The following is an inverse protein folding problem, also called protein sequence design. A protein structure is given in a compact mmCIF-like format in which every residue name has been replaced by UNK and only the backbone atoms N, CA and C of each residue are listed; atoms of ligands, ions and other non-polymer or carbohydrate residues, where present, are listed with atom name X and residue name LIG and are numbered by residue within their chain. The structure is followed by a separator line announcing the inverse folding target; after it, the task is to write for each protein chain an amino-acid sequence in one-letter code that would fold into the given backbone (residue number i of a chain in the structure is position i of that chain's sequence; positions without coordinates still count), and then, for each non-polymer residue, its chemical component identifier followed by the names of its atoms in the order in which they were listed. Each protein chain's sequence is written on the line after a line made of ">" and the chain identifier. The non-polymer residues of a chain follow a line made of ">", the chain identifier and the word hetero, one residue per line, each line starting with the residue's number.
data_IF_605706886790
#
_entry.id   IF_605706886790
#
_cell.length_a   1.000
_cell.length_b   1.000
_cell.length_c   1.000
_cell.angle_alpha   90.00
_cell.angle_beta   90.00
_cell.angle_gamma   90.00
#
_symmetry.space_group_name_H-M   'P 1'
#
loop_
_entity.id
_entity.type
_entity.pdbx_description
1 polymer ?
#
# COMPACT_ATOMS: atom_id res chain seq x y z
N UNK A 1 11.75 -38.04 19.19
CA UNK A 1 13.22 -37.41 18.30
C UNK A 1 12.69 -36.46 17.31
N UNK A 2 13.26 -35.15 17.78
CA UNK A 2 13.14 -34.29 17.13
C UNK A 2 14.52 -32.99 16.85
N UNK A 3 14.87 -33.40 15.69
CA UNK A 3 16.22 -32.69 15.53
C UNK A 3 16.42 -32.20 13.96
N UNK A 4 15.37 -33.09 12.79
CA UNK A 4 15.86 -32.93 11.78
C UNK A 4 15.17 -31.73 10.74
N UNK A 5 13.77 -31.22 11.47
CA UNK A 5 13.18 -30.27 10.68
C UNK A 5 13.78 -28.57 11.07
N UNK A 6 14.49 -28.64 12.53
CA UNK A 6 14.95 -27.01 12.47
C UNK A 6 16.29 -26.82 11.60
N UNK A 7 17.23 -27.74 11.45
CA UNK A 7 17.94 -27.88 10.48
C UNK A 7 18.06 -27.40 9.04
N UNK A 8 16.22 -27.96 8.47
CA UNK A 8 15.90 -27.36 7.22
C UNK A 8 15.01 -26.10 7.19
N UNK A 9 14.41 -25.70 7.87
CA UNK A 9 14.16 -24.13 8.58
C UNK A 9 14.90 -22.88 8.41
N UNK A 10 16.36 -23.26 9.30
CA UNK A 10 17.15 -22.37 9.23
C UNK A 10 17.71 -22.28 7.90
N UNK A 11 17.98 -23.44 7.20
CA UNK A 11 18.71 -23.24 5.91
C UNK A 11 17.65 -22.34 5.01
N UNK A 12 16.74 -22.50 4.71
CA UNK A 12 15.60 -21.82 3.81
C UNK A 12 15.81 -20.38 4.30
N UNK A 13 16.02 -20.32 5.33
CA UNK A 13 15.77 -18.32 6.27
C UNK A 13 17.11 -17.79 5.73
N UNK A 14 18.44 -18.41 5.78
CA UNK A 14 19.98 -18.29 5.10
C UNK A 14 19.65 -17.60 3.51
N UNK A 15 18.97 -18.86 3.38
CA UNK A 15 18.55 -18.83 1.22
C UNK A 15 17.95 -17.40 1.10
N UNK A 16 16.49 -17.47 1.81
CA UNK A 16 15.79 -16.45 1.85
C UNK A 16 16.56 -14.92 1.89
N UNK A 17 17.17 -14.77 2.87
CA UNK A 17 18.24 -13.64 3.66
C UNK A 17 18.91 -13.02 2.43
N UNK A 18 19.71 -14.38 1.78
CA UNK A 18 21.05 -13.97 0.74
C UNK A 18 20.34 -13.50 -0.56
N UNK A 19 18.89 -13.96 -0.82
CA UNK A 19 18.21 -13.61 -1.86
C UNK A 19 17.97 -12.50 -1.85
N UNK A 20 16.97 -11.68 -0.74
CA UNK A 20 16.39 -10.77 -0.92
C UNK A 20 17.97 -9.61 -0.51
N UNK A 21 18.79 -9.95 0.13
CA UNK A 21 20.06 -9.00 0.13
C UNK A 21 20.67 -8.61 -1.53
N UNK A 22 20.69 -9.83 -2.54
CA UNK A 22 20.99 -10.01 -3.45
C UNK A 22 20.05 -9.04 -4.47
N UNK A 23 18.92 -9.26 -4.37
CA UNK A 23 18.24 -8.22 -4.90
C UNK A 23 17.46 -6.73 -4.88
N UNK A 24 17.93 -6.24 -3.63
CA UNK A 24 18.37 -4.87 -3.33
C UNK A 24 19.56 -4.77 -4.12
N UNK A 25 20.68 -5.26 -3.88
CA UNK A 25 22.05 -5.08 -4.41
C UNK A 25 21.69 -4.88 -6.09
N UNK A 26 20.87 -5.80 -6.82
CA UNK A 26 20.61 -5.97 -8.36
C UNK A 26 19.95 -4.75 -8.33
N UNK A 27 18.93 -4.54 -7.82
CA UNK A 27 18.36 -2.87 -7.73
C UNK A 27 18.68 -1.32 -7.46
N UNK A 28 19.86 -1.45 -6.62
CA UNK A 28 21.07 -0.47 -6.62
C UNK A 28 21.65 -0.32 -7.69
N UNK A 29 21.99 -1.54 -8.31
CA UNK A 29 23.31 -1.46 -9.64
C UNK A 29 22.11 -1.51 -10.70
N UNK A 30 20.99 -1.77 -10.87
CA UNK A 30 20.26 -1.15 -12.25
C UNK A 30 20.12 0.00 -11.94
N UNK A 31 19.54 0.98 -11.18
CA UNK A 31 19.04 2.44 -10.74
C UNK A 31 20.70 2.64 -11.04
N UNK A 32 21.80 2.43 -10.73
CA UNK A 32 23.23 3.20 -10.72
C UNK A 32 23.95 2.56 -12.43
N UNK A 33 22.92 1.56 -13.25
CA UNK A 33 23.09 1.18 -14.59
C UNK A 33 22.68 2.53 -15.37
N UNK A 34 21.34 2.17 -15.31
CA UNK A 34 20.33 3.48 -15.76
C UNK A 34 21.12 4.89 -15.69
N UNK A 35 21.17 5.29 -14.75
CA UNK A 35 21.78 6.66 -14.59
C UNK A 35 22.94 6.74 -15.06
N UNK A 36 24.17 5.51 -15.38
CA UNK A 36 25.65 5.71 -15.86
C UNK A 36 24.88 5.29 -17.90
N UNK A 37 24.15 4.61 -18.54
CA UNK A 37 23.91 4.94 -19.70
C UNK A 37 23.27 6.11 -19.88
N UNK A 38 22.25 6.76 -19.15
CA UNK A 38 21.81 8.30 -19.30
C UNK A 38 23.13 8.90 -19.42
N UNK A 39 24.08 8.64 -18.00
CA UNK A 39 24.99 10.34 -17.97
C UNK A 39 25.80 9.92 -19.16
N UNK A 40 26.00 8.45 -19.73
CA UNK A 40 27.22 8.00 -20.73
C UNK A 40 26.89 8.57 -22.25
N UNK A 41 25.28 8.58 -22.45
CA UNK A 41 24.88 8.95 -23.75
C UNK A 41 24.71 10.40 -23.27
N UNK A 42 24.70 10.76 -22.90
CA UNK A 42 24.90 12.50 -22.48
C UNK A 42 26.41 12.63 -23.08
N UNK A 43 26.98 12.16 -22.33
CA UNK A 43 28.92 12.28 -22.57
C UNK A 43 29.30 12.01 -23.76
N UNK A 44 28.85 11.02 -24.18
CA UNK A 44 29.17 10.86 -25.76
C UNK A 44 28.46 11.61 -26.68
N UNK A 45 27.47 12.14 -26.75
CA UNK A 45 27.10 13.46 -27.29
C UNK A 45 27.40 14.68 -27.08
N UNK A 46 28.03 14.77 -25.83
CA UNK A 46 29.20 16.23 -25.37
C UNK A 46 30.50 15.73 -26.22
N UNK A 47 30.93 14.74 -26.28
CA UNK A 47 32.35 14.54 -26.79
C UNK A 47 32.10 14.41 -28.03
N UNK A 48 31.14 14.42 -28.98
CA UNK A 48 31.02 14.61 -30.63
C UNK A 48 31.00 16.15 -30.48
N UNK A 49 30.20 16.91 -29.79
CA UNK A 49 30.26 18.33 -29.74
C UNK A 49 31.50 19.34 -29.47
N UNK A 50 32.60 18.10 -28.78
CA UNK A 50 33.76 18.94 -28.27
C UNK A 50 34.57 19.12 -29.55
N UNK A 51 34.88 18.48 -30.53
CA UNK A 51 35.79 18.13 -31.60
C UNK A 51 36.13 19.12 -32.84
N UNK A 52 34.59 19.89 -32.73
CA UNK A 52 34.84 20.84 -33.67
C UNK A 52 35.56 22.39 -33.64
N UNK A 53 35.82 22.79 -32.28
CA UNK A 53 36.49 24.09 -32.09
C UNK A 53 38.23 24.37 -31.49
N UNK A 54 38.89 25.10 -32.61
CA UNK A 54 40.35 24.81 -32.16
C UNK A 54 40.60 26.15 -31.79
N UNK A 55 40.30 26.30 -30.11
CA UNK A 55 40.92 27.25 -29.47
C UNK A 55 41.30 26.81 -28.29
N UNK A 56 42.20 26.45 -27.83
CA UNK A 56 42.65 25.76 -26.43
C UNK A 56 42.24 26.33 -25.02
N UNK A 57 42.03 27.44 -25.30
CA UNK A 57 41.85 28.24 -23.37
C UNK A 57 40.58 28.28 -23.29
N UNK A 58 39.77 27.54 -24.51
CA UNK A 58 38.17 27.58 -24.33
C UNK A 58 37.29 26.09 -23.88
N UNK A 59 38.61 25.40 -23.91
CA UNK A 59 38.07 24.02 -23.68
C UNK A 59 37.85 23.74 -22.48
N UNK A 60 38.95 23.93 -21.25
CA UNK A 60 38.69 23.78 -19.64
C UNK A 60 36.92 24.66 -19.40
N UNK A 61 37.02 25.64 -19.64
CA UNK A 61 36.11 26.37 -18.77
C UNK A 61 34.81 25.84 -19.48
N UNK A 62 34.78 25.04 -20.92
CA UNK A 62 33.38 24.27 -21.30
C UNK A 62 33.23 23.28 -20.21
N UNK A 63 34.43 22.00 -20.06
CA UNK A 63 34.17 21.21 -19.25
C UNK A 63 33.78 21.10 -17.58
N UNK A 64 33.95 22.37 -17.26
CA UNK A 64 33.63 23.12 -16.02
C UNK A 64 32.45 23.56 -16.00
N UNK A 65 31.56 24.13 -16.65
CA UNK A 65 30.79 24.44 -17.09
C UNK A 65 29.61 23.45 -16.90
N UNK A 66 30.23 22.11 -18.01
CA UNK A 66 29.49 20.97 -18.03
C UNK A 66 29.18 20.41 -16.81
N UNK A 67 30.11 20.07 -16.25
CA UNK A 67 30.27 19.59 -14.86
C UNK A 67 29.43 20.19 -13.61
N UNK A 68 29.40 21.47 -13.94
CA UNK A 68 28.42 22.40 -12.69
C UNK A 68 27.09 22.15 -13.37
N UNK A 69 26.80 22.26 -14.88
CA UNK A 69 25.30 21.45 -15.02
C UNK A 69 24.53 20.57 -14.05
N UNK A 70 25.63 19.25 -14.53
CA UNK A 70 25.16 18.38 -14.10
C UNK A 70 25.13 18.00 -12.62
N UNK A 71 26.01 18.39 -11.53
CA UNK A 71 25.36 18.61 -10.63
C UNK A 71 23.79 19.34 -9.95
N UNK A 72 24.02 20.60 -10.30
CA UNK A 72 22.52 21.08 -10.44
C UNK A 72 21.50 20.53 -11.01
N UNK A 73 21.82 19.24 -11.92
CA UNK A 73 20.43 18.37 -12.08
C UNK A 73 20.42 17.07 -11.40
N UNK A 74 21.29 16.90 -10.74
CA UNK A 74 21.81 15.72 -9.98
C UNK A 74 21.17 16.48 -8.58
N UNK A 75 21.35 17.73 -8.05
CA UNK A 75 20.34 18.13 -7.05
C UNK A 75 19.04 18.44 -7.31
N UNK A 76 18.71 18.42 -8.39
CA UNK A 76 17.29 18.95 -8.41
C UNK A 76 16.38 17.43 -8.47
N UNK A 77 16.97 16.09 -9.17
CA UNK A 77 16.50 15.44 -8.58
C UNK A 77 16.34 14.53 -7.19
N UNK A 78 17.49 14.88 -6.45
CA UNK A 78 18.01 14.20 -5.14
C UNK A 78 16.05 15.05 -4.55
N UNK A 79 15.88 16.39 -4.71
CA UNK A 79 15.60 17.29 -3.78
C UNK A 79 14.23 16.85 -4.45
N UNK A 80 13.91 16.58 -5.50
CA UNK A 80 12.24 16.04 -6.05
C UNK A 80 12.11 14.17 -5.64
N UNK A 81 12.88 13.82 -5.76
CA UNK A 81 12.49 12.77 -4.63
C UNK A 81 12.16 12.69 -3.32
N UNK A 82 13.26 13.30 -2.75
CA UNK A 82 12.61 13.41 -1.33
C UNK A 82 11.89 14.09 -0.88
N UNK A 83 11.35 15.26 -1.68
CA UNK A 83 9.97 15.86 -1.53
C UNK A 83 8.87 15.02 -1.84
N UNK A 84 8.62 13.99 -2.88
CA UNK A 84 7.72 12.54 -3.02
C UNK A 84 7.67 11.69 -1.79
N UNK A 85 9.12 11.23 -1.46
CA UNK A 85 9.16 10.48 -0.15
C UNK A 85 8.34 11.10 0.80
N UNK A 86 8.92 12.62 1.10
CA UNK A 86 8.19 13.10 2.46
C UNK A 86 6.71 13.14 1.91
N UNK A 87 6.28 13.57 1.37
CA UNK A 87 4.71 13.49 1.34
C UNK A 87 4.23 12.30 1.51
N UNK A 88 4.74 11.19 0.85
CA UNK A 88 3.95 10.02 0.75
C UNK A 88 3.80 9.42 2.48
N UNK A 89 4.87 9.64 3.11
CA UNK A 89 5.13 10.02 4.68
C UNK A 89 3.94 10.36 5.38
N UNK A 90 3.98 11.61 4.63
CA UNK A 90 3.19 12.49 5.40
C UNK A 90 1.72 11.92 5.25
N UNK A 91 1.27 11.54 4.09
CA UNK A 91 0.16 10.73 3.87
C UNK A 91 -0.13 9.91 4.33
N UNK A 92 0.44 8.59 4.68
CA UNK A 92 0.78 7.25 5.78
C UNK A 92 0.17 8.00 7.04
N UNK A 93 1.04 8.61 7.36
CA UNK A 93 1.02 9.01 9.07
C UNK A 93 -0.51 9.72 8.78
N UNK A 94 -1.02 11.15 8.31
CA UNK A 94 -2.31 11.17 8.70
C UNK A 94 -3.32 10.16 8.39
N UNK A 95 -3.50 9.47 7.23
CA UNK A 95 -4.55 8.27 6.68
C UNK A 95 -4.31 6.91 8.09
N UNK A 96 -3.41 7.08 8.68
CA UNK A 96 -2.87 5.93 9.74
C UNK A 96 -4.28 6.40 10.67
N UNK A 97 -4.50 7.74 11.34
CA UNK A 97 -5.64 8.05 12.21
C UNK A 97 -6.58 7.27 11.67
N UNK A 98 -7.52 7.62 10.92
CA UNK A 98 -8.60 6.79 9.89
C UNK A 98 -8.96 5.77 10.16
N UNK A 99 -7.86 4.83 9.61
CA UNK A 99 -7.31 3.58 9.54
C UNK A 99 -7.94 2.58 11.30
N UNK A 100 -6.83 3.38 11.82
CA UNK A 100 -7.39 3.09 13.49
C UNK A 100 -8.28 2.70 13.95
N UNK A 101 -8.79 3.76 13.96
CA UNK A 101 -10.79 4.05 14.76
C UNK A 101 -11.80 2.81 13.50
N UNK A 102 -11.27 2.95 12.16
CA UNK A 102 -12.30 1.83 11.31
C UNK A 102 -11.85 0.54 11.80
N UNK A 103 -10.74 0.18 12.25
CA UNK A 103 -10.21 -0.93 12.24
C UNK A 103 -11.29 -1.40 13.87
N UNK A 104 -10.78 -0.48 14.85
CA UNK A 104 -11.70 -0.28 16.07
C UNK A 104 -13.50 -0.39 16.18
N UNK A 105 -13.78 0.52 15.17
CA UNK A 105 -15.08 0.08 14.94
C UNK A 105 -15.33 -1.02 14.65
N UNK A 106 -14.54 -2.00 13.68
CA UNK A 106 -14.98 -3.51 12.96
C UNK A 106 -14.28 -4.40 14.35
N UNK A 107 -14.07 -4.02 14.94
CA UNK A 107 -13.47 -4.94 16.60
C UNK A 107 -14.78 -4.94 17.29
N UNK A 108 -15.38 -3.41 17.24
CA UNK A 108 -16.91 -3.27 18.01
C UNK A 108 -17.79 -4.18 17.73
N UNK A 109 -17.88 -3.86 16.25
CA UNK A 109 -19.55 -4.49 15.41
C UNK A 109 -19.08 -6.03 15.85
N UNK A 110 -18.08 -6.67 15.61
CA UNK A 110 -17.71 -7.77 16.17
C UNK A 110 -17.95 -8.54 17.58
N UNK A 111 -17.89 -7.53 18.54
CA UNK A 111 -17.59 -7.71 20.02
C UNK A 111 -19.35 -7.58 20.06
N UNK A 112 -20.27 -7.06 19.50
CA UNK A 112 -21.75 -6.42 19.96
C UNK A 112 -22.01 -8.07 19.29
N UNK A 113 -21.86 -8.76 18.34
CA UNK A 113 -22.38 -9.91 17.83
C UNK A 113 -22.93 -11.03 19.24
N UNK A 114 -23.44 -11.94 19.27
CA UNK A 114 -23.05 -12.97 20.26
C UNK A 114 -22.34 -14.03 19.99
N UNK A 115 -21.66 -14.69 20.87
CA UNK A 115 -20.35 -15.68 20.07
C UNK A 115 -21.44 -16.60 19.38
N UNK A 116 -22.26 -17.27 19.87
CA UNK A 116 -22.77 -18.15 18.46
C UNK A 116 -23.16 -17.61 17.32
N UNK A 117 -23.18 -16.43 16.92
CA UNK A 117 -23.53 -15.46 15.80
C UNK A 117 -22.28 -15.13 14.99
N UNK A 118 -21.63 -15.27 15.67
CA UNK A 118 -19.73 -14.82 15.01
C UNK A 118 -19.23 -15.62 14.16
N UNK A 119 -18.58 -15.53 13.05
CA UNK A 119 -18.14 -16.39 12.46
C UNK A 119 -16.67 -16.36 12.28
N UNK A 120 -15.81 -14.90 13.32
CA UNK A 120 -14.49 -14.51 13.37
C UNK A 120 -14.30 -14.64 14.44
N UNK A 121 -12.75 -14.83 14.63
CA UNK A 121 -12.42 -14.03 16.32
C UNK A 121 -12.45 -12.47 16.26
N UNK A 122 -12.65 -11.59 16.93
CA UNK A 122 -12.98 -10.43 16.76
C UNK A 122 -11.10 -9.90 16.42
N UNK A 123 -10.31 -10.10 17.10
CA UNK A 123 -9.29 -9.63 17.26
C UNK A 123 -8.28 -9.76 15.97
N UNK A 124 -9.39 -10.92 14.59
CA UNK A 124 -8.50 -11.00 12.93
C UNK A 124 -8.90 -10.01 12.70
N UNK A 125 -9.52 -8.59 12.63
CA UNK A 125 -9.57 -7.58 12.17
C UNK A 125 -8.39 -6.64 12.33
N UNK A 126 -7.55 -7.22 12.85
CA UNK A 126 -6.27 -6.39 13.37
C UNK A 126 -5.09 -7.14 12.08
N UNK A 127 -5.35 -7.88 11.26
CA UNK A 127 -4.93 -8.78 10.19
C UNK A 127 -4.92 -7.81 9.09
N UNK A 128 -5.77 -6.78 8.70
CA UNK A 128 -6.21 -5.94 8.11
C UNK A 128 -4.80 -4.88 7.94
N UNK A 129 -4.08 -4.59 9.20
CA UNK A 129 -2.87 -4.01 9.31
C UNK A 129 -1.66 -4.14 8.57
N UNK A 130 -1.63 -5.71 7.87
CA UNK A 130 -0.62 -6.19 7.41
C UNK A 130 -0.86 -5.85 5.78
N UNK A 131 0.04 -4.79 4.64
CA UNK A 131 -0.51 -4.78 3.62
C UNK A 131 -0.80 -5.73 2.53
N UNK A 132 -0.15 -6.62 2.65
CA UNK A 132 -0.25 -7.50 1.51
C UNK A 132 -1.33 -8.76 1.11
N UNK A 133 -1.70 -9.02 3.18
CA UNK A 133 -2.81 -9.68 3.90
C UNK A 133 -4.01 -8.92 3.73
N UNK A 134 -3.87 -7.62 4.42
CA UNK A 134 -4.91 -6.91 3.85
C UNK A 134 -5.63 -6.91 2.31
N UNK A 135 -5.32 -6.98 1.22
CA UNK A 135 -6.07 -6.90 0.26
C UNK A 135 -7.16 -8.23 0.27
N UNK A 136 -6.62 -9.50 0.43
CA UNK A 136 -7.32 -10.43 0.62
C UNK A 136 -8.31 -11.08 1.62
N UNK A 137 -7.41 -10.68 3.18
CA UNK A 137 -8.47 -10.37 4.15
C UNK A 137 -9.62 -9.30 4.25
N UNK A 138 -9.72 -8.45 3.40
CA UNK A 138 -10.48 -6.67 3.50
C UNK A 138 -11.87 -7.96 3.20
N UNK A 139 -11.63 -8.65 1.91
CA UNK A 139 -13.03 -9.52 1.15
C UNK A 139 -13.68 -10.57 2.29
N UNK A 140 -13.07 -11.10 3.01
CA UNK A 140 -13.22 -12.23 3.66
C UNK A 140 -13.84 -11.56 5.23
N UNK A 141 -13.81 -10.18 5.54
CA UNK A 141 -13.90 -9.80 6.39
C UNK A 141 -15.32 -9.34 6.47
N UNK A 142 -15.28 -8.15 5.39
CA UNK A 142 -16.63 -7.75 5.09
C UNK A 142 -17.51 -9.00 4.89
N UNK A 143 -17.42 -10.38 4.32
CA UNK A 143 -19.01 -11.16 4.05
C UNK A 143 -18.38 -11.21 5.49
N UNK A 144 -17.49 -12.10 6.13
CA UNK A 144 -17.99 -12.58 7.63
C UNK A 144 -19.05 -11.64 8.54
N UNK A 145 -18.62 -10.48 8.40
CA UNK A 145 -18.84 -9.31 9.12
C UNK A 145 -20.71 -9.16 8.29
N UNK A 146 -20.96 -9.18 7.55
CA UNK A 146 -22.44 -9.02 7.00
C UNK A 146 -23.11 -10.55 7.29
N UNK A 147 -22.84 -11.54 7.17
CA UNK A 147 -22.78 -12.81 7.94
C UNK A 147 -22.95 -12.97 9.10
N UNK A 148 -22.14 -12.32 10.30
CA UNK A 148 -22.31 -12.46 11.95
C UNK A 148 -23.96 -11.33 11.53
N UNK A 149 -23.67 -9.99 11.12
CA UNK A 149 -24.99 -9.27 11.53
C UNK A 149 -26.16 -9.61 11.15
N UNK A 150 -26.44 -10.60 9.81
CA UNK A 150 -27.04 -11.02 9.32
C UNK A 150 -27.91 -12.42 10.49
N UNK A 151 -27.47 -12.72 11.37
CA UNK A 151 -27.28 -13.84 11.58
C UNK A 151 -28.50 -13.22 13.38
N UNK A 152 -27.18 -12.79 13.69
CA UNK A 152 -27.42 -11.76 14.71
C UNK A 152 -29.27 -10.90 14.77
N UNK A 153 -29.48 -10.09 13.20
CA UNK A 153 -30.68 -9.37 13.22
C UNK A 153 -31.63 -10.55 13.15
N UNK A 154 -31.61 -11.35 12.74
CA UNK A 154 -32.28 -12.47 12.34
C UNK A 154 -33.01 -13.19 13.50
N UNK A 155 -31.71 -13.55 14.67
CA UNK A 155 -32.34 -14.12 15.93
C UNK A 155 -33.26 -12.85 16.73
N UNK A 156 -32.96 -11.98 16.94
CA UNK A 156 -33.35 -10.77 17.15
C UNK A 156 -34.85 -10.43 16.56
N UNK A 157 -34.88 -10.86 15.24
CA UNK A 157 -36.45 -10.71 14.30
C UNK A 157 -36.14 -9.06 14.15
N UNK A 158 -35.12 -8.71 13.58
CA UNK A 158 -34.42 -7.10 12.89
C UNK A 158 -34.16 -6.98 11.41
N UNK A 159 -35.19 -6.19 10.74
CA UNK A 159 -34.30 -6.06 9.90
C UNK A 159 -33.59 -6.08 8.74
N UNK A 160 -33.33 -7.17 7.70
CA UNK A 160 -32.05 -7.40 7.21
C UNK A 160 -31.53 -6.39 6.01
N UNK A 161 -32.18 -5.66 6.28
CA UNK A 161 -32.11 -4.70 4.74
C UNK A 161 -30.86 -3.89 4.54
N UNK A 162 -30.79 -3.32 5.78
CA UNK A 162 -29.51 -2.76 6.24
C UNK A 162 -28.39 -3.13 6.39
N UNK A 163 -28.05 -4.35 6.36
CA UNK A 163 -27.24 -5.53 5.95
C UNK A 163 -26.49 -5.32 4.51
N UNK A 164 -27.77 -6.33 4.14
CA UNK A 164 -27.40 -6.43 2.37
C UNK A 164 -26.59 -5.35 1.58
N UNK A 165 -27.60 -4.16 2.25
CA UNK A 165 -26.92 -3.13 1.60
C UNK A 165 -25.25 -2.92 1.59
N UNK A 166 -25.32 -2.70 3.37
CA UNK A 166 -23.50 -2.83 3.58
C UNK A 166 -22.60 -3.73 3.24
N UNK A 167 -23.33 -5.01 2.73
CA UNK A 167 -22.15 -6.07 2.21
C UNK A 167 -22.05 -5.67 0.51
N UNK A 168 -22.72 -4.98 0.04
CA UNK A 168 -22.82 -4.48 -1.56
C UNK A 168 -21.86 -3.61 -1.19
N UNK A 169 -21.87 -2.38 -0.07
CA UNK A 169 -21.25 -1.15 -0.09
C UNK A 169 -19.73 -1.91 0.00
N UNK A 170 -19.31 -2.16 0.98
CA UNK A 170 -17.99 -3.45 1.46
C UNK A 170 -16.86 -4.34 0.35
N UNK A 171 -18.21 -4.64 -0.78
CA UNK A 171 -17.87 -5.57 -1.64
C UNK A 171 -17.26 -4.80 -2.87
N UNK A 172 -17.78 -4.15 -3.06
CA UNK A 172 -17.79 -3.36 -4.19
C UNK A 172 -16.11 -1.97 -3.93
N UNK A 173 -16.05 -1.60 -2.32
CA UNK A 173 -15.02 -1.65 -1.44
C UNK A 173 -13.94 -2.46 -2.28
N UNK A 174 -13.58 -3.15 -1.68
CA UNK A 174 -12.91 -4.42 -1.87
C UNK A 174 -12.21 -4.49 -3.46
N UNK A 175 -13.45 -4.83 -4.12
CA UNK A 175 -13.25 -4.60 -5.86
C UNK A 175 -12.40 -3.34 -6.14
N UNK A 176 -12.26 -1.74 -5.94
CA UNK A 176 -12.10 -0.47 -6.16
C UNK A 176 -10.63 -0.27 -5.48
N UNK A 177 -10.17 -1.60 -4.81
CA UNK A 177 -8.82 -1.69 -3.83
C UNK A 177 -7.84 -2.99 -5.07
N UNK A 178 -8.97 -3.19 -5.29
CA UNK A 178 -8.11 -4.40 -6.51
C UNK A 178 -7.86 -3.58 -7.60
N UNK A 179 -8.91 -2.36 -7.97
CA UNK A 179 -8.63 -1.68 -9.50
C UNK A 179 -7.42 -0.72 -9.38
N UNK A 180 -6.80 -0.14 -8.19
CA UNK A 180 -5.79 0.10 -7.93
C UNK A 180 -4.60 -0.14 -7.85
N UNK A 181 -4.26 -1.56 -8.67
CA UNK A 181 -3.27 -2.29 -9.31
C UNK A 181 -2.69 -1.81 -10.10
N UNK A 182 -3.79 -1.33 -10.78
CA UNK A 182 -3.75 -0.99 -12.36
C UNK A 182 -3.29 0.67 -12.87
N UNK A 183 -1.92 0.79 -13.28
CA UNK A 183 -1.54 2.23 -12.95
C UNK A 183 -2.33 3.41 -13.43
N UNK A 184 -3.40 3.32 -14.08
CA UNK A 184 -3.98 4.30 -15.13
C UNK A 184 -5.41 4.26 -14.82
N UNK A 185 -6.19 3.02 -14.38
CA UNK A 185 -7.74 2.87 -13.71
C UNK A 185 -7.01 3.34 -12.31
N UNK A 186 -5.97 2.75 -11.43
CA UNK A 186 -5.85 3.31 -10.03
C UNK A 186 -5.91 4.47 -9.67
N UNK A 187 -5.40 5.16 -10.83
CA UNK A 187 -5.75 6.77 -10.21
C UNK A 187 -7.38 7.48 -10.18
N UNK A 188 -8.16 6.61 -11.04
CA UNK A 188 -9.58 7.12 -10.70
C UNK A 188 -10.05 6.47 -10.02
N UNK A 189 -9.50 4.82 -9.50
CA UNK A 189 -10.07 4.17 -8.74
C UNK A 189 -9.82 4.52 -6.80
N UNK A 190 -9.20 5.44 -6.78
CA UNK A 190 -8.27 5.63 -5.47
C UNK A 190 -9.17 6.59 -4.72
N UNK A 191 -9.70 7.93 -5.36
CA UNK A 191 -10.53 8.17 -4.70
C UNK A 191 -12.23 7.92 -4.59
N UNK A 192 -12.64 7.16 -5.19
CA UNK A 192 -13.77 6.15 -5.83
C UNK A 192 -13.63 5.45 -4.59
N UNK A 193 -12.65 4.48 -4.22
CA UNK A 193 -12.44 3.31 -3.14
C UNK A 193 -12.21 4.59 -1.57
N UNK A 194 -11.95 5.62 -1.73
CA UNK A 194 -11.64 6.29 -0.03
C UNK A 194 -13.25 6.60 -0.03
N UNK A 195 -14.28 7.01 -0.86
CA UNK A 195 -15.32 7.14 -0.62
C UNK A 195 -16.32 6.01 -0.21
N UNK A 196 -16.34 5.20 -0.82
CA UNK A 196 -17.29 4.02 -0.63
C UNK A 196 -16.46 3.69 0.95
N UNK A 197 -15.16 3.61 1.00
CA UNK A 197 -14.96 3.40 2.22
C UNK A 197 -15.16 3.99 3.73
N UNK A 198 -15.50 5.25 3.82
CA UNK A 198 -15.67 6.05 4.68
C UNK A 198 -17.38 6.07 4.57
N UNK A 199 -18.29 5.48 3.20
CA UNK A 199 -19.61 5.24 3.27
C UNK A 199 -20.06 3.77 4.05
N UNK A 200 -19.26 2.56 3.60
CA UNK A 200 -18.83 1.47 4.24
C UNK A 200 -18.75 1.70 6.21
N UNK A 201 -17.91 2.17 6.49
CA UNK A 201 -18.05 2.68 7.89
C UNK A 201 -18.71 3.32 8.29
N UNK A 202 -19.64 4.22 7.24
CA UNK A 202 -20.75 4.98 8.39
C UNK A 202 -22.04 4.10 8.59
N UNK A 203 -22.10 2.82 7.34
CA UNK A 203 -23.37 2.12 7.38
C UNK A 203 -22.74 1.22 8.41
N UNK A 204 -21.83 0.55 8.60
CA UNK A 204 -21.01 0.04 9.64
C UNK A 204 -21.20 0.13 11.20
N UNK A 205 -21.24 1.35 11.17
CA UNK A 205 -21.43 2.10 12.92
C UNK A 205 -23.00 2.12 13.16
N UNK A 206 -23.67 2.59 12.22
CA UNK A 206 -24.65 2.34 12.05
C UNK A 206 -25.71 0.63 12.28
N UNK A 207 -25.35 -0.06 11.77
CA UNK A 207 -26.06 -1.31 11.98
C UNK A 207 -25.43 -1.99 13.63
N UNK A 208 -24.28 -1.39 14.04
CA UNK A 208 -23.91 -2.03 14.92
C UNK A 208 -24.29 -1.26 16.49
N UNK A 209 -24.58 0.18 16.03
CA UNK A 209 -25.12 1.14 17.19
C UNK A 209 -27.05 0.44 17.13
N UNK A 210 -27.26 0.08 15.94
CA UNK A 210 -29.08 -0.57 16.16
C UNK A 210 -29.02 -1.80 17.16
N UNK A 211 -28.09 -2.77 17.33
CA UNK A 211 -27.86 -3.69 18.21
C UNK A 211 -27.95 -3.50 19.67
N UNK A 212 -26.79 -2.45 19.58
CA UNK A 212 -27.67 -1.96 20.98
C UNK A 212 -29.01 -1.01 21.72
N UNK A 213 -29.11 -0.63 20.73
CA UNK A 213 -30.54 0.71 21.00
C UNK A 213 -31.71 -0.99 20.78
N UNK A 214 -31.47 -1.91 20.37
CA UNK A 214 -32.58 -2.73 20.74
C UNK A 214 -32.28 -4.06 21.42
N UNK A 215 -31.21 -4.17 22.18
CA UNK A 215 -30.67 -5.46 23.10
C UNK A 215 -31.52 -4.88 24.03
#
# INVERSE_FOLDING_TARGET
>A
MPDQTRGVFIRNIKTLHSEFCGAEEQAARLQENQFCETALEFKGSLTHSVQINPQGERMENLIYKIEEMAESLLELGIVGTALLVIIFFLILIISLIPTLFYLRSLHIAFQRCAPENRTHYPAEVWLLLIPFFNIAWHFITVKRLAESQKKEFEQRRLETNNISSSKIIGLAMCTFTLCTIIPFIGLLAAPIGFICWILYWIKLSGNSAMLIKKA
#
